data_IF_854461544250
#
_entry.id   IF_854461544250
#
_cell.length_a   1.000
_cell.length_b   1.000
_cell.length_c   1.000
_cell.angle_alpha   90.00
_cell.angle_beta   90.00
_cell.angle_gamma   90.00
#
_symmetry.space_group_name_H-M   'P 1'
#
loop_
_entity.id
_entity.type
_entity.pdbx_description
1 polymer ?
#
# COMPACT_ATOMS: atom_id res chain seq x y z
N UNK A 1 17.35 21.19 -27.59
CA UNK A 1 15.74 21.01 -27.52
C UNK A 1 15.55 20.29 -26.53
N UNK A 2 16.54 20.56 -25.26
CA UNK A 2 15.91 19.81 -23.88
C UNK A 2 14.64 19.82 -23.57
N UNK A 3 14.09 18.42 -23.95
CA UNK A 3 13.22 18.06 -23.13
C UNK A 3 14.08 17.38 -21.67
N UNK A 4 12.33 18.62 -20.76
CA UNK A 4 12.95 18.24 -19.18
C UNK A 4 12.37 16.86 -18.96
N UNK A 5 13.70 16.13 -18.19
CA UNK A 5 13.18 14.76 -18.17
C UNK A 5 12.52 14.89 -16.02
N UNK A 6 11.43 15.04 -16.35
CA UNK A 6 10.51 15.35 -14.72
C UNK A 6 9.57 14.49 -15.00
N UNK A 7 9.76 13.34 -14.32
CA UNK A 7 8.83 12.50 -13.84
C UNK A 7 8.73 12.18 -11.88
N UNK A 8 8.40 12.92 -12.01
CA UNK A 8 8.32 13.75 -10.62
C UNK A 8 8.62 11.76 -9.72
N UNK A 9 9.87 11.45 -8.23
CA UNK A 9 9.59 11.03 -7.79
C UNK A 9 8.06 10.52 -6.24
N UNK A 10 7.03 10.28 -7.39
CA UNK A 10 5.69 9.96 -6.75
C UNK A 10 5.61 9.48 -5.06
N UNK A 11 6.12 10.21 -4.13
CA UNK A 11 6.15 10.16 -2.92
C UNK A 11 5.77 8.58 -2.11
N UNK A 12 6.68 7.41 -2.23
CA UNK A 12 6.37 6.02 -1.74
C UNK A 12 6.40 6.73 -0.40
N UNK A 13 5.05 5.73 0.64
CA UNK A 13 4.86 5.87 2.37
C UNK A 13 5.97 5.84 2.91
N UNK A 14 6.71 6.16 3.60
CA UNK A 14 7.81 5.88 4.25
C UNK A 14 8.07 4.57 4.97
N UNK A 15 6.70 4.29 5.23
CA UNK A 15 6.35 2.85 6.52
C UNK A 15 6.34 1.92 5.28
N UNK A 16 6.09 1.72 3.72
CA UNK A 16 6.69 0.52 2.56
C UNK A 16 8.19 1.07 2.76
N UNK A 17 8.86 1.95 2.84
CA UNK A 17 10.52 2.27 2.18
C UNK A 17 10.80 1.61 3.72
N UNK A 18 10.40 1.86 4.91
CA UNK A 18 11.24 1.11 6.01
C UNK A 18 10.88 -0.54 6.01
N UNK A 19 9.49 -0.98 5.50
CA UNK A 19 9.49 -2.48 5.54
C UNK A 19 9.82 -3.36 4.43
N UNK A 20 10.72 -2.57 3.14
CA UNK A 20 11.24 -2.64 2.15
C UNK A 20 13.02 -2.87 2.19
N UNK A 21 13.12 -2.29 3.37
CA UNK A 21 14.40 -2.69 3.71
C UNK A 21 14.92 -3.22 4.85
N UNK A 22 13.80 -3.93 5.65
CA UNK A 22 13.78 -4.35 7.39
C UNK A 22 13.85 -5.76 6.64
N UNK A 23 12.52 -6.04 5.83
CA UNK A 23 12.09 -7.92 5.28
C UNK A 23 11.94 -7.73 4.40
N UNK A 24 10.98 -7.13 2.99
CA UNK A 24 11.60 -7.47 1.38
C UNK A 24 12.60 -7.55 1.50
N UNK A 25 14.13 -7.18 1.47
CA UNK A 25 14.92 -6.85 0.63
C UNK A 25 15.80 -7.72 0.98
N UNK A 26 16.04 -8.10 2.35
CA UNK A 26 16.58 -9.28 3.57
C UNK A 26 15.77 -10.80 3.10
N UNK A 27 14.87 -11.01 2.26
CA UNK A 27 14.26 -11.97 2.25
C UNK A 27 14.32 -11.97 1.01
N UNK A 28 14.82 -11.67 -0.04
CA UNK A 28 14.58 -11.67 -2.05
C UNK A 28 13.79 -11.31 -2.08
N UNK A 29 12.56 -10.70 -1.76
CA UNK A 29 11.30 -9.71 -2.10
C UNK A 29 11.37 -8.75 -2.38
N UNK A 30 11.39 -8.74 -4.09
CA UNK A 30 11.68 -7.51 -4.65
C UNK A 30 10.30 -7.25 -5.12
N UNK A 31 10.01 -5.60 -4.72
CA UNK A 31 8.88 -4.71 -5.40
C UNK A 31 9.41 -4.38 -6.37
N UNK A 32 8.08 -4.15 -7.31
CA UNK A 32 7.85 -3.17 -9.27
C UNK A 32 6.58 -2.95 -9.29
N UNK A 33 6.53 -2.73 -10.21
CA UNK A 33 4.91 -1.69 -10.40
C UNK A 33 4.43 -1.29 -9.45
N UNK A 34 4.81 -0.45 -8.64
CA UNK A 34 4.23 0.44 -7.68
C UNK A 34 3.01 1.61 -8.27
N UNK A 35 2.15 0.97 -7.74
CA UNK A 35 0.58 2.27 -7.79
C UNK A 35 0.36 2.59 -6.70
N UNK A 36 0.21 3.78 -6.76
CA UNK A 36 -0.25 4.64 -5.38
C UNK A 36 -1.60 5.03 -6.07
N UNK A 37 -2.34 4.93 -4.58
CA UNK A 37 -4.00 5.10 -4.73
C UNK A 37 -3.62 7.46 -4.38
N UNK A 38 -3.79 7.69 -5.22
CA UNK A 38 -3.75 9.15 -4.85
C UNK A 38 -5.14 9.69 -3.58
N UNK A 39 -6.55 8.80 -3.96
CA UNK A 39 -7.40 9.43 -3.17
C UNK A 39 -7.38 8.91 -1.80
N UNK A 40 -6.80 7.56 -1.77
CA UNK A 40 -6.59 6.64 -0.56
C UNK A 40 -5.55 7.07 0.34
N UNK A 41 -4.62 8.13 -0.41
CA UNK A 41 -3.32 9.04 0.54
C UNK A 41 -3.15 8.79 2.04
N UNK A 42 -4.65 9.13 3.00
CA UNK A 42 -4.73 9.46 4.60
C UNK A 42 -4.07 7.55 4.79
N UNK A 43 -4.43 6.61 4.17
CA UNK A 43 -4.31 5.20 4.55
C UNK A 43 -2.74 4.53 3.75
N UNK A 44 -2.19 5.34 3.50
CA UNK A 44 -1.16 4.64 2.45
C UNK A 44 -1.23 3.73 1.58
N UNK A 45 -2.76 4.01 0.74
CA UNK A 45 -2.88 2.88 -0.07
C UNK A 45 -2.04 2.95 -1.22
N UNK A 46 -1.56 1.49 -1.38
CA UNK A 46 -0.45 1.40 -2.60
C UNK A 46 -0.59 -0.18 -3.58
N UNK A 47 -0.30 -0.39 -4.51
CA UNK A 47 -0.24 -2.25 -4.65
C UNK A 47 0.72 -1.73 -5.91
N UNK A 48 1.55 -3.72 -5.59
CA UNK A 48 2.84 -3.58 -6.24
C UNK A 48 2.61 -5.47 -6.46
N UNK A 49 3.66 -5.10 -7.09
CA UNK A 49 4.16 -6.96 -7.55
C UNK A 49 5.13 -7.33 -6.51
N UNK A 50 5.15 -8.21 -5.80
CA UNK A 50 6.33 -8.46 -4.94
C UNK A 50 6.52 -10.32 -5.50
N UNK A 51 7.80 -10.65 -5.75
CA UNK A 51 7.54 -11.78 -6.86
C UNK A 51 6.83 -12.06 -7.91
N UNK A 52 6.12 -11.32 -8.70
CA UNK A 52 4.85 -12.10 -9.30
C UNK A 52 3.81 -12.05 -8.64
N UNK A 53 3.52 -11.76 -7.34
CA UNK A 53 2.36 -11.29 -6.90
C UNK A 53 1.47 -10.22 -6.30
N UNK A 54 0.58 -10.10 -6.89
CA UNK A 54 -0.07 -8.80 -6.77
C UNK A 54 -0.51 -8.27 -5.38
N UNK A 55 0.41 -7.57 -4.59
CA UNK A 55 0.41 -7.15 -3.17
C UNK A 55 -0.70 -5.77 -3.24
N UNK A 56 -1.77 -6.10 -2.32
CA UNK A 56 -2.23 -4.55 -2.08
C UNK A 56 -1.81 -4.45 -0.61
N UNK A 57 -1.31 -3.01 -0.37
CA UNK A 57 -0.75 -2.79 0.94
C UNK A 57 -1.70 -1.25 1.33
N UNK A 58 -1.88 -1.47 2.80
CA UNK A 58 -2.84 -0.79 3.34
C UNK A 58 -1.79 -0.31 4.74
N UNK A 59 -2.03 0.71 5.15
CA UNK A 59 -2.08 1.18 6.65
C UNK A 59 -2.87 1.27 7.76
N UNK A 60 -2.82 0.40 8.70
CA UNK A 60 -4.26 0.95 9.51
C UNK A 60 -3.88 2.02 10.19
N UNK A 61 -4.92 2.27 11.05
CA UNK A 61 -5.22 3.72 11.73
C UNK A 61 -5.69 3.20 12.85
N UNK A 62 -4.94 3.93 14.66
CA UNK A 62 -5.77 3.89 15.74
C UNK A 62 -6.99 5.21 15.45
N UNK A 63 -8.34 4.73 16.41
CA UNK A 63 -9.41 5.57 16.22
C UNK A 63 -9.30 5.58 17.66
N UNK A 64 -9.32 7.02 18.03
CA UNK A 64 -9.65 7.20 19.66
C UNK A 64 -10.89 6.57 20.47
N UNK A 65 -11.84 6.16 19.71
CA UNK A 65 -13.34 5.75 19.74
C UNK A 65 -13.18 4.34 20.11
N UNK A 66 -12.77 3.16 19.40
CA UNK A 66 -12.73 1.89 19.85
C UNK A 66 -11.08 1.47 19.68
N UNK A 67 -10.63 0.57 20.78
CA UNK A 67 -9.80 0.50 21.00
C UNK A 67 -9.49 -1.15 20.20
N UNK A 68 -8.09 -0.55 19.45
CA UNK A 68 -7.35 -1.79 17.89
C UNK A 68 -7.11 -0.88 16.78
N UNK A 69 -6.68 -1.58 16.16
CA UNK A 69 -6.32 -0.89 14.54
C UNK A 69 -7.77 -1.30 13.78
N UNK A 70 -7.60 -0.16 12.91
CA UNK A 70 -8.70 0.29 11.76
C UNK A 70 -8.12 0.17 10.56
N UNK A 71 -8.49 -0.58 9.98
CA UNK A 71 -8.14 -0.68 8.46
C UNK A 71 -9.45 -0.47 7.50
N UNK A 72 -9.54 -0.31 6.52
CA UNK A 72 -10.36 -0.41 4.96
C UNK A 72 -10.44 -1.19 3.77
N UNK A 73 -10.43 -2.38 3.78
CA UNK A 73 -10.14 -2.85 2.26
C UNK A 73 -11.37 -3.28 1.56
N UNK A 74 -11.31 -1.61 0.39
CA UNK A 74 -11.97 -1.87 -0.79
C UNK A 74 -11.54 -1.16 -2.05
N UNK A 75 -12.29 -1.57 -3.30
CA UNK A 75 -11.93 -0.76 -4.35
C UNK A 75 -13.35 0.32 -4.82
N UNK A 76 -12.65 1.23 -5.41
CA UNK A 76 -13.88 1.89 -6.50
C UNK A 76 -13.47 1.57 -7.98
N UNK A 77 -14.79 1.07 -8.41
CA UNK A 77 -15.03 0.79 -9.69
C UNK A 77 -14.54 2.03 -10.75
N UNK A 78 -14.41 1.70 -12.03
CA UNK A 78 -14.12 3.19 -12.61
C UNK A 78 -14.99 3.78 -12.54
N UNK A 79 -16.69 3.89 -12.44
CA UNK A 79 -17.22 4.50 -12.63
C UNK A 79 -18.74 4.07 -11.59
N UNK A 80 -18.12 3.30 -11.08
CA UNK A 80 -19.04 2.95 -9.48
C UNK A 80 -19.15 3.04 -8.00
N UNK A 81 -19.69 2.67 -7.17
CA UNK A 81 -19.75 2.66 -5.74
C UNK A 81 -18.56 1.67 -5.10
N UNK A 82 -17.96 2.32 -4.00
CA UNK A 82 -17.21 1.85 -3.49
C UNK A 82 -17.49 0.10 -3.15
N UNK A 83 -16.98 -0.88 -3.63
CA UNK A 83 -16.72 -2.38 -3.38
C UNK A 83 -15.83 -3.06 -2.08
N UNK A 84 -16.19 -4.26 -1.59
CA UNK A 84 -15.17 -5.18 -1.40
C UNK A 84 -14.12 -5.71 -2.17
N UNK A 85 -13.35 -6.07 -1.87
CA UNK A 85 -12.68 -6.99 -2.98
C UNK A 85 -13.06 -8.11 -2.83
N UNK A 86 -13.21 -9.23 -3.81
CA UNK A 86 -13.75 -10.76 -4.21
C UNK A 86 -12.53 -10.87 -4.49
N UNK A 87 -12.88 -12.58 -4.44
CA UNK A 87 -12.26 -13.70 -4.90
C UNK A 87 -11.43 -13.67 -5.93
N UNK A 88 -12.12 -13.51 -6.87
CA UNK A 88 -11.83 -13.32 -7.98
C UNK A 88 -10.99 -12.00 -8.52
N UNK A 89 -10.72 -11.11 -7.55
CA UNK A 89 -9.64 -10.09 -8.01
C UNK A 89 -8.32 -10.56 -7.98
N UNK A 90 -7.49 -9.58 -8.92
CA UNK A 90 -5.96 -9.97 -9.16
C UNK A 90 -5.23 -9.65 -8.05
N UNK A 91 -5.77 -9.24 -6.71
CA UNK A 91 -5.11 -8.90 -5.21
C UNK A 91 -4.49 -10.68 -5.05
N UNK A 92 -2.96 -11.08 -4.92
CA UNK A 92 -2.84 -12.33 -4.34
C UNK A 92 -2.45 -12.16 -3.04
N UNK A 93 -1.87 -10.95 -2.69
CA UNK A 93 -1.60 -10.62 -0.79
C UNK A 93 -2.65 -9.53 -1.00
N UNK A 94 -2.78 -9.22 0.63
CA UNK A 94 -2.92 -7.70 1.26
C UNK A 94 -2.23 -7.72 2.46
N UNK A 95 -1.45 -6.64 2.59
CA UNK A 95 -0.65 -6.33 3.63
C UNK A 95 -0.78 -5.17 3.81
N UNK A 96 -0.97 -5.09 5.34
CA UNK A 96 -1.59 -4.14 6.43
C UNK A 96 -0.66 -4.26 6.88
N UNK A 97 0.37 -2.51 7.68
CA UNK A 97 1.06 -2.31 8.40
C UNK A 97 0.70 -1.56 9.25
N UNK A 98 0.89 -1.96 10.83
CA UNK A 98 0.91 -1.26 11.66
C UNK A 98 1.52 -0.03 12.51
N UNK A 99 1.58 1.24 12.47
CA UNK A 99 2.48 1.74 13.18
C UNK A 99 1.88 2.52 14.58
N UNK A 100 2.22 1.36 15.78
CA UNK A 100 2.08 2.17 17.04
C UNK A 100 3.48 2.92 17.33
N UNK A 101 3.52 3.92 17.95
CA UNK A 101 4.54 5.11 18.17
C UNK A 101 5.71 4.60 18.58
N UNK A 102 5.69 2.94 19.12
CA UNK A 102 6.82 2.38 19.88
C UNK A 102 7.18 1.16 19.17
N UNK A 103 6.10 0.54 18.27
CA UNK A 103 5.70 -1.28 17.38
C UNK A 103 5.78 -1.17 16.44
N UNK A 104 6.95 -1.41 15.45
CA UNK A 104 6.21 -2.10 14.64
C UNK A 104 5.97 -3.74 13.93
N UNK A 105 4.72 -3.78 12.81
CA UNK A 105 4.23 -5.21 12.62
C UNK A 105 3.51 -5.29 11.96
#
# INVERSE_FOLDING_TARGET
MQTDNQGKAECIPENLIQEIDIVYRPNELVVSDLVYDLESKKYGACSFILNSKVVVFRVARITPKKIGQFVTLWKRAESGPIRPYDLTDSADLFVVSNQQKDCHG
#
